data_IF_015165787804
#
_entry.id   IF_015165787804
#
_cell.length_a   1.000
_cell.length_b   1.000
_cell.length_c   1.000
_cell.angle_alpha   90.00
_cell.angle_beta   90.00
_cell.angle_gamma   90.00
#
_symmetry.space_group_name_H-M   'P 1'
#
loop_
_entity.id
_entity.type
_entity.pdbx_description
1 polymer ?
#
# COMPACT_ATOMS: atom_id res chain seq x y z
N UNK A 1 -12.10 -9.62 10.90
CA UNK A 1 -11.38 -11.05 11.21
C UNK A 1 -9.69 -10.64 10.78
N UNK A 2 -9.82 -9.80 9.59
CA UNK A 2 -8.46 -9.24 9.13
C UNK A 2 -7.79 -8.75 9.71
N UNK A 3 -7.89 -7.74 9.94
CA UNK A 3 -7.32 -6.22 11.41
C UNK A 3 -6.92 -7.68 12.61
N UNK A 4 -7.25 -7.93 12.80
CA UNK A 4 -6.91 -9.08 14.06
C UNK A 4 -5.60 -9.53 13.95
N UNK A 5 -5.52 -10.19 12.90
CA UNK A 5 -4.60 -11.36 12.09
C UNK A 5 -3.41 -10.49 11.75
N UNK A 6 -3.58 -9.11 11.31
CA UNK A 6 -2.75 -8.54 10.48
C UNK A 6 -1.72 -7.99 11.98
N UNK A 7 -2.64 -7.14 13.18
CA UNK A 7 -2.12 -6.73 14.23
C UNK A 7 -1.28 -8.09 15.31
N UNK A 8 -1.75 -8.81 15.09
CA UNK A 8 -1.04 -10.12 15.93
C UNK A 8 -0.44 -10.16 15.00
N UNK A 9 -0.12 -10.46 13.83
CA UNK A 9 1.15 -11.03 12.81
C UNK A 9 2.03 -9.95 13.24
N UNK A 10 2.14 -8.36 13.44
CA UNK A 10 2.97 -7.14 13.62
C UNK A 10 3.17 -8.17 14.62
N UNK A 11 2.98 -7.56 15.74
CA UNK A 11 3.33 -8.02 17.44
C UNK A 11 4.53 -8.95 17.33
N UNK A 12 3.96 -10.60 16.65
CA UNK A 12 4.96 -11.64 16.47
C UNK A 12 6.37 -10.97 15.59
N UNK A 13 5.50 -10.58 14.91
CA UNK A 13 7.23 -10.01 13.86
C UNK A 13 7.82 -9.27 15.08
N UNK A 14 7.83 -8.47 15.47
CA UNK A 14 8.77 -7.26 16.63
C UNK A 14 8.86 -8.15 17.77
N UNK A 15 8.32 -9.26 18.29
CA UNK A 15 9.03 -10.45 19.16
C UNK A 15 10.12 -11.29 18.26
N UNK A 16 10.33 -11.56 17.16
CA UNK A 16 11.45 -11.90 16.34
C UNK A 16 10.45 -13.19 15.53
N UNK A 17 9.73 -13.14 15.10
CA UNK A 17 8.60 -14.66 14.62
C UNK A 17 9.19 -13.98 13.06
N UNK A 18 9.65 -14.94 12.50
CA UNK A 18 9.64 -15.07 11.11
C UNK A 18 8.28 -16.22 10.11
N UNK A 19 7.42 -15.02 9.47
CA UNK A 19 6.48 -15.71 8.47
C UNK A 19 6.81 -16.01 7.20
N UNK A 20 7.93 -15.94 6.89
CA UNK A 20 8.72 -16.50 5.55
C UNK A 20 7.97 -15.92 4.39
N UNK A 21 7.71 -14.54 4.18
CA UNK A 21 6.56 -13.74 3.51
C UNK A 21 7.18 -14.04 1.96
N UNK A 22 8.47 -14.08 1.91
CA UNK A 22 9.36 -14.36 0.92
C UNK A 22 8.70 -15.64 -0.11
N UNK A 23 8.16 -16.76 0.47
CA UNK A 23 7.84 -18.12 -0.08
C UNK A 23 6.79 -18.15 -0.50
N UNK A 24 5.81 -17.27 -0.13
CA UNK A 24 4.29 -17.09 -0.92
C UNK A 24 4.76 -16.61 -2.20
N UNK A 25 4.05 -16.93 -2.82
CA UNK A 25 3.87 -17.18 -4.48
C UNK A 25 3.68 -15.58 -4.75
N UNK A 26 1.88 -14.77 -4.03
CA UNK A 26 1.47 -13.83 -4.38
C UNK A 26 2.63 -12.66 -4.27
N UNK A 27 3.54 -13.19 -2.62
CA UNK A 27 4.68 -11.88 -2.65
C UNK A 27 5.39 -11.82 -3.57
N UNK A 28 6.22 -13.29 -4.22
CA UNK A 28 6.78 -13.26 -5.49
C UNK A 28 6.32 -12.80 -6.39
N UNK A 29 5.27 -12.63 -7.01
CA UNK A 29 4.70 -12.17 -7.94
C UNK A 29 4.38 -10.80 -7.83
N UNK A 30 3.79 -10.10 -6.38
CA UNK A 30 4.14 -9.07 -6.43
C UNK A 30 5.49 -7.82 -6.71
N UNK A 31 6.90 -8.82 -5.94
CA UNK A 31 7.62 -8.11 -5.98
C UNK A 31 8.54 -8.11 -7.44
N UNK A 32 7.95 -9.28 -8.39
CA UNK A 32 8.46 -9.51 -9.64
C UNK A 32 7.82 -8.20 -10.53
N UNK A 33 6.22 -8.20 -10.59
CA UNK A 33 5.81 -7.03 -11.15
C UNK A 33 6.49 -5.48 -10.21
N UNK A 34 6.58 -5.49 -9.08
CA UNK A 34 7.32 -4.03 -9.40
C UNK A 34 8.33 -4.46 -9.45
N UNK A 35 9.26 -5.12 -9.79
CA UNK A 35 10.73 -5.09 -9.99
C UNK A 35 10.64 -4.86 -11.50
N UNK A 36 9.77 -5.28 -12.66
CA UNK A 36 9.51 -4.96 -13.78
C UNK A 36 8.99 -3.41 -14.11
N UNK A 37 8.18 -2.71 -13.29
CA UNK A 37 8.11 -1.56 -13.32
C UNK A 37 8.47 -0.27 -12.02
N UNK A 38 9.59 -0.90 -11.75
CA UNK A 38 10.28 -0.30 -11.04
C UNK A 38 9.95 0.52 -9.84
N UNK A 39 8.45 1.05 -9.57
CA UNK A 39 7.80 1.41 -8.64
C UNK A 39 6.11 1.38 -9.25
N UNK A 40 5.00 1.14 -8.18
CA UNK A 40 4.10 1.54 -8.28
C UNK A 40 3.74 2.80 -8.72
N UNK A 41 3.21 3.43 -9.33
CA UNK A 41 3.06 4.87 -9.31
C UNK A 41 1.23 5.23 -9.21
N UNK A 42 1.13 6.38 -8.22
CA UNK A 42 -0.31 6.98 -8.17
C UNK A 42 -0.76 8.66 -8.34
N UNK A 43 -1.66 8.52 -9.07
CA UNK A 43 -1.97 10.34 -9.13
C UNK A 43 -2.99 10.03 -7.79
N UNK A 44 -2.86 11.40 -7.20
CA UNK A 44 -3.58 11.57 -5.72
C UNK A 44 -3.90 13.41 -6.17
N UNK A 45 -5.62 13.08 -5.80
CA UNK A 45 -6.49 13.77 -5.89
C UNK A 45 -6.87 14.25 -4.38
N UNK A 46 -6.72 15.45 -4.25
CA UNK A 46 -6.93 15.84 -2.68
C UNK A 46 -7.45 16.72 -2.42
N UNK A 47 -8.39 17.14 -1.67
CA UNK A 47 -10.11 17.53 -1.52
C UNK A 47 -9.69 18.88 -0.56
N UNK A 48 -10.36 20.07 -0.42
CA UNK A 48 -10.15 21.10 0.85
C UNK A 48 -10.43 20.70 1.65
N UNK A 49 -11.00 20.05 2.19
CA UNK A 49 -12.05 19.38 3.20
C UNK A 49 -10.67 18.56 3.84
N UNK A 50 -9.68 18.06 2.94
CA UNK A 50 -8.68 16.83 3.65
C UNK A 50 -9.02 15.60 2.93
N UNK A 51 -10.31 15.03 2.58
CA UNK A 51 -10.25 14.29 1.69
C UNK A 51 -9.95 13.89 0.56
N UNK A 52 -9.58 12.58 -0.14
CA UNK A 52 -8.58 12.05 -0.95
C UNK A 52 -8.64 10.90 -1.81
N UNK A 53 -8.42 11.03 -2.48
CA UNK A 53 -8.84 9.70 -3.88
C UNK A 53 -7.33 9.33 -4.21
N UNK A 54 -6.69 8.40 -4.19
CA UNK A 54 -5.81 7.66 -4.97
C UNK A 54 -5.88 6.59 -6.27
N UNK A 55 -5.23 6.87 -7.39
CA UNK A 55 -5.56 5.97 -8.29
C UNK A 55 -4.20 5.73 -8.96
N UNK A 56 -3.80 4.13 -9.47
CA UNK A 56 -2.38 3.87 -9.86
C UNK A 56 -2.79 4.19 -11.07
N UNK A 57 -1.90 4.85 -11.67
CA UNK A 57 -1.33 5.46 -13.24
C UNK A 57 -0.71 4.37 -13.93
N UNK A 58 -0.10 2.85 -13.77
CA UNK A 58 0.65 1.90 -14.34
C UNK A 58 0.07 0.61 -14.09
N UNK A 59 -0.72 0.53 -13.35
CA UNK A 59 -1.61 -1.00 -12.77
C UNK A 59 -2.81 -0.13 -12.57
N UNK A 60 -3.79 -1.07 -13.58
CA UNK A 60 -5.25 -0.91 -13.46
C UNK A 60 -5.87 -1.67 -12.53
N UNK A 61 -6.68 -0.79 -12.00
CA UNK A 61 -7.32 -1.61 -10.97
C UNK A 61 -7.31 -0.85 -9.20
N UNK A 62 -6.33 -0.32 -9.01
CA UNK A 62 -5.57 0.04 -7.58
C UNK A 62 -6.17 1.30 -7.46
N UNK A 63 -7.42 1.23 -6.54
CA UNK A 63 -7.80 2.52 -6.27
C UNK A 63 -8.26 2.82 -4.68
N UNK A 64 -7.87 3.96 -4.40
CA UNK A 64 -8.12 3.87 -2.63
C UNK A 64 -8.42 5.59 -2.08
N UNK A 65 -8.49 5.59 -1.09
CA UNK A 65 -8.92 6.95 -0.55
C UNK A 65 -8.88 7.13 1.03
N UNK A 66 -9.40 8.39 1.51
CA UNK A 66 -9.54 8.22 2.73
C UNK A 66 -9.66 10.26 3.06
N UNK A 67 -9.79 10.20 4.29
CA UNK A 67 -10.59 11.55 4.97
C UNK A 67 -9.53 12.65 5.48
N UNK A 68 -8.60 11.75 5.30
CA UNK A 68 -7.26 12.18 6.14
C UNK A 68 -6.06 12.11 5.44
N UNK A 69 -4.84 13.14 5.38
CA UNK A 69 -3.87 13.28 4.42
C UNK A 69 -3.43 12.11 5.34
N UNK A 70 -2.90 12.11 6.74
CA UNK A 70 -2.00 11.53 7.41
C UNK A 70 -2.21 10.20 6.94
N UNK A 71 -3.27 9.40 6.31
CA UNK A 71 -4.14 8.14 6.19
C UNK A 71 -2.72 7.80 4.92
N UNK A 72 -2.39 8.26 3.80
CA UNK A 72 -2.52 8.20 2.70
C UNK A 72 -1.35 7.07 2.43
N UNK A 73 -0.56 7.28 2.89
CA UNK A 73 1.27 6.33 2.47
C UNK A 73 0.26 4.82 3.25
N UNK A 74 -0.35 4.80 4.47
CA UNK A 74 -1.02 3.51 4.90
C UNK A 74 -1.90 2.71 3.59
N UNK A 75 -2.77 3.52 3.37
CA UNK A 75 -3.63 3.16 2.48
C UNK A 75 -3.55 2.71 1.39
N UNK A 76 -2.38 3.55 0.54
CA UNK A 76 -2.02 3.12 -1.00
C UNK A 76 -1.24 1.92 -0.02
N UNK A 77 -0.58 1.49 0.65
CA UNK A 77 0.11 0.11 1.14
C UNK A 77 -0.73 -0.70 1.24
N UNK A 78 -1.85 -0.71 1.70
CA UNK A 78 -2.80 -1.67 2.14
C UNK A 78 -3.73 -1.41 0.44
N UNK A 79 -3.78 -0.76 0.07
CA UNK A 79 -4.53 -1.50 -1.52
C UNK A 79 -3.38 -1.93 -1.94
N UNK A 80 -2.27 -1.95 -2.27
CA UNK A 80 -0.83 -2.83 -3.39
C UNK A 80 -1.26 -3.98 -2.32
N UNK A 81 -1.22 -4.56 -1.38
CA UNK A 81 -1.41 -5.52 -1.07
C UNK A 81 -2.65 -6.32 -0.92
N UNK A 82 -3.66 -5.67 -0.75
CA UNK A 82 -4.69 -5.96 -1.69
C UNK A 82 -5.40 -6.33 -3.04
N UNK A 83 -4.68 -5.50 -3.88
CA UNK A 83 -4.43 -6.03 -5.28
C UNK A 83 -3.96 -7.45 -5.63
N UNK A 84 -2.49 -7.42 -4.64
CA UNK A 84 -2.12 -9.17 -4.97
C UNK A 84 -2.39 -9.92 -4.16
N UNK A 85 -3.61 -9.71 -3.18
CA UNK A 85 -4.59 -10.55 -2.19
C UNK A 85 -3.36 -11.62 -1.13
N UNK A 86 -2.65 -10.08 -0.78
CA UNK A 86 -1.60 -10.86 0.29
C UNK A 86 -2.53 -11.26 1.71
N UNK A 87 -2.00 -12.54 2.32
CA UNK A 87 -3.01 -13.12 3.30
C UNK A 87 -2.50 -11.95 4.45
N UNK A 88 -3.35 -11.50 5.43
CA UNK A 88 -3.39 -10.29 6.69
C UNK A 88 -1.85 -10.87 7.63
N UNK A 89 -1.58 -11.98 7.64
CA UNK A 89 -0.43 -12.35 8.11
C UNK A 89 0.77 -12.42 7.88
N UNK A 90 0.20 -12.16 6.42
CA UNK A 90 1.97 -12.20 5.21
C UNK A 90 1.72 -10.24 5.09
N UNK A 91 0.93 -9.29 5.43
CA UNK A 91 1.08 -8.13 5.12
C UNK A 91 2.26 -7.37 6.09
N UNK A 92 3.28 -6.84 5.31
CA UNK A 92 4.59 -6.59 6.00
C UNK A 92 4.44 -4.90 5.53
N UNK A 93 5.01 -3.86 6.47
CA UNK A 93 5.22 -2.46 6.36
C UNK A 93 5.99 -2.40 5.13
N UNK A 94 7.00 -3.41 5.32
CA UNK A 94 7.98 -2.93 4.57
C UNK A 94 8.06 -3.80 3.37
N UNK A 95 7.61 -4.53 2.31
CA UNK A 95 7.40 -5.09 1.31
C UNK A 95 6.64 -4.25 0.55
N UNK A 96 6.29 -3.14 0.44
CA UNK A 96 5.77 -1.95 -0.42
C UNK A 96 6.65 -0.65 0.14
N UNK A 97 7.58 -0.38 -0.71
CA UNK A 97 8.67 0.75 -0.27
C UNK A 97 7.70 2.15 -0.46
N UNK A 98 7.11 2.62 0.02
CA UNK A 98 7.06 4.54 -0.51
C UNK A 98 8.61 5.04 -0.82
N UNK A 99 9.08 5.17 -2.30
CA UNK A 99 9.89 6.42 -2.51
C UNK A 99 9.65 7.28 -2.11
N UNK A 100 10.48 8.09 -1.18
CA UNK A 100 10.93 9.74 -1.11
C UNK A 100 9.38 10.98 -0.68
N UNK A 101 9.22 10.89 0.34
CA UNK A 101 8.24 11.85 0.82
C UNK A 101 8.84 13.35 -0.10
N UNK A 102 8.27 14.13 -0.76
CA UNK A 102 6.62 14.48 -0.78
C UNK A 102 6.81 14.01 -2.65
N UNK A 103 5.53 13.04 -2.52
CA UNK A 103 4.85 13.04 -3.83
C UNK A 103 4.99 14.31 -4.85
N UNK A 104 5.06 14.04 -6.18
CA UNK A 104 4.82 14.88 -6.83
C UNK A 104 2.84 14.62 -6.98
N UNK A 105 2.30 15.62 -6.63
CA UNK A 105 1.01 15.74 -6.22
C UNK A 105 0.85 16.74 -7.75
N UNK A 106 0.09 16.38 -8.99
CA UNK A 106 -0.67 16.61 -9.54
C UNK A 106 -2.27 17.15 -8.56
N UNK A 107 -2.27 18.05 -7.90
CA UNK A 107 -3.00 19.10 -7.25
C UNK A 107 -3.85 19.46 -8.29
N UNK A 108 -5.44 18.99 -8.62
CA UNK A 108 -6.73 19.80 -9.26
C UNK A 108 -7.23 19.87 -7.87
N UNK A 109 -7.07 21.07 -7.64
CA UNK A 109 -8.12 21.99 -6.48
C UNK A 109 -8.67 22.52 -6.40
N UNK A 110 -9.90 21.29 -6.56
CA UNK A 110 -11.31 22.25 -7.44
C UNK A 110 -11.70 23.19 -5.98
N UNK A 111 -11.80 24.51 -6.39
CA UNK A 111 -12.55 25.34 -4.89
C UNK A 111 -14.11 25.24 -5.58
#
# INVERSE_FOLDING_TARGET
>A
MTKVIYTLARTLRRLGFQFHEDNDVRVKAMREIIGRLGSIQFSIEISSDGAWVAESTNIDGIITGGTSKESINEHLKDAVLTYFEIPPHLCNETLVKTQGEPMKLEQKIYA
#
